data_IF_696300972666
#
_entry.id   IF_696300972666
#
_cell.length_a   1.000
_cell.length_b   1.000
_cell.length_c   1.000
_cell.angle_alpha   90.00
_cell.angle_beta   90.00
_cell.angle_gamma   90.00
#
_symmetry.space_group_name_H-M   'P 1'
#
loop_
_entity.id
_entity.type
_entity.pdbx_description
1 polymer ?
#
# COMPACT_ATOMS: atom_id res chain seq x y z
N UNK A 1 15.41 4.72 -0.59
CA UNK A 1 14.46 4.39 -0.19
C UNK A 1 13.93 2.71 -0.84
N UNK A 2 13.51 1.73 -0.16
CA UNK A 2 13.04 0.49 -0.07
C UNK A 2 11.61 0.20 -0.91
N UNK A 3 10.95 0.43 -0.21
CA UNK A 3 9.37 0.39 -0.70
C UNK A 3 8.68 1.34 -0.45
N UNK A 4 7.55 1.75 -0.85
CA UNK A 4 7.24 3.30 -0.82
C UNK A 4 5.65 3.12 -1.33
N UNK A 5 5.08 3.63 -0.72
CA UNK A 5 3.29 3.97 -0.76
C UNK A 5 2.33 5.43 -0.80
N UNK A 6 2.25 5.58 -1.55
CA UNK A 6 1.29 6.92 -1.21
C UNK A 6 -0.47 6.62 -1.54
N UNK A 7 -0.25 6.74 -0.56
CA UNK A 7 -2.39 6.34 -0.09
C UNK A 7 -2.82 7.92 -0.49
N UNK A 8 -4.05 7.20 -0.84
CA UNK A 8 -5.37 8.77 -1.50
C UNK A 8 -4.59 9.44 -2.25
N UNK A 9 -3.72 8.89 -3.56
CA UNK A 9 -2.61 9.51 -3.81
C UNK A 9 -3.96 10.29 -5.23
N UNK A 10 -5.07 10.78 -5.44
CA UNK A 10 -6.17 11.23 -6.38
C UNK A 10 -5.99 12.20 -5.28
N UNK A 11 -6.63 11.79 -4.12
CA UNK A 11 -7.61 12.75 -3.32
C UNK A 11 -6.90 14.06 -3.15
N UNK A 12 -5.55 13.57 -2.33
CA UNK A 12 -4.72 14.33 -2.19
C UNK A 12 -3.60 15.28 -3.51
N UNK A 13 -3.51 15.07 -4.16
CA UNK A 13 -3.27 16.27 -5.40
C UNK A 13 -3.89 16.53 -6.44
N UNK A 14 -5.60 16.40 -6.50
CA UNK A 14 -6.59 17.15 -7.11
C UNK A 14 -6.64 18.57 -6.29
N UNK A 15 -6.55 18.72 -4.99
CA UNK A 15 -6.29 20.29 -4.77
C UNK A 15 -5.70 20.92 -5.48
N UNK A 16 -3.87 20.71 -5.66
CA UNK A 16 -3.20 21.41 -6.68
C UNK A 16 -3.62 21.71 -7.78
N UNK A 17 -4.09 20.19 -8.23
CA UNK A 17 -4.57 20.40 -10.00
C UNK A 17 -5.68 22.03 -9.95
N UNK A 18 -6.56 21.99 -8.61
CA UNK A 18 -7.36 22.59 -8.68
C UNK A 18 -6.91 24.49 -8.57
N UNK A 19 -5.81 24.58 -7.68
CA UNK A 19 -5.40 26.00 -7.46
C UNK A 19 -4.52 26.03 -8.69
N UNK A 20 -3.52 25.45 -9.37
CA UNK A 20 -2.80 25.56 -10.00
C UNK A 20 -3.97 25.79 -12.10
N UNK A 21 -5.09 25.64 -11.70
CA UNK A 21 -5.64 25.60 -12.85
C UNK A 21 -5.27 24.31 -14.22
N UNK A 22 -4.55 23.40 -13.76
CA UNK A 22 -4.08 22.40 -14.84
C UNK A 22 -4.85 21.93 -15.75
N UNK A 23 -4.33 21.98 -16.87
CA UNK A 23 -5.38 21.49 -17.88
C UNK A 23 -5.35 20.00 -18.11
N UNK A 24 -6.23 19.08 -18.35
CA UNK A 24 -5.45 17.42 -18.89
C UNK A 24 -4.31 17.11 -19.58
N UNK A 25 -3.68 18.00 -20.37
CA UNK A 25 -2.53 17.83 -21.08
C UNK A 25 -1.24 17.43 -19.94
N UNK A 26 -1.28 19.06 -18.76
CA UNK A 26 -0.25 19.16 -17.55
C UNK A 26 -0.56 18.33 -16.88
N UNK A 27 -1.71 18.05 -16.35
CA UNK A 27 -1.69 16.72 -15.71
C UNK A 27 -0.95 15.48 -16.03
N UNK A 28 -1.24 15.18 -17.30
CA UNK A 28 -0.96 13.92 -17.73
C UNK A 28 0.95 13.93 -18.08
N UNK A 29 1.37 15.03 -18.33
CA UNK A 29 2.88 15.20 -18.42
C UNK A 29 3.35 15.00 -16.49
N UNK A 30 2.37 15.67 -15.57
CA UNK A 30 3.03 15.50 -14.11
C UNK A 30 3.10 13.78 -13.89
N UNK A 31 2.12 13.20 -14.53
CA UNK A 31 1.95 12.14 -14.01
C UNK A 31 2.71 10.93 -15.06
N UNK A 32 2.97 11.28 -15.95
CA UNK A 32 4.04 10.83 -16.99
C UNK A 32 5.86 10.49 -16.35
N UNK A 33 5.74 11.67 -15.44
CA UNK A 33 7.11 12.46 -14.89
C UNK A 33 6.95 11.51 -14.08
N UNK A 34 5.91 11.46 -12.99
CA UNK A 34 5.90 10.49 -11.57
C UNK A 34 6.39 9.21 -12.18
N UNK A 35 5.25 9.03 -13.18
CA UNK A 35 5.63 6.96 -13.23
C UNK A 35 7.08 6.43 -13.84
N UNK A 36 7.48 7.60 -14.91
CA UNK A 36 8.80 7.50 -15.45
C UNK A 36 9.92 7.49 -14.46
N UNK A 37 9.84 8.34 -13.30
CA UNK A 37 10.78 8.44 -11.90
C UNK A 37 10.90 7.37 -11.00
N UNK A 38 9.37 6.65 -10.99
CA UNK A 38 9.32 5.15 -9.81
C UNK A 38 9.77 4.24 -10.93
N UNK A 39 9.96 4.48 -12.04
CA UNK A 39 10.23 2.98 -12.83
C UNK A 39 11.98 3.48 -12.83
N UNK A 40 12.57 4.51 -12.89
CA UNK A 40 13.91 4.34 -12.88
C UNK A 40 14.93 3.71 -11.81
N UNK A 41 15.92 2.66 -12.49
CA UNK A 41 16.62 2.21 -11.10
C UNK A 41 17.03 3.30 -10.12
N UNK A 42 16.82 2.92 -8.84
CA UNK A 42 17.67 3.70 -7.75
C UNK A 42 18.81 3.33 -8.08
N UNK A 43 19.85 4.75 -7.25
CA UNK A 43 20.92 4.89 -7.03
C UNK A 43 21.89 3.59 -7.20
N UNK A 44 21.40 2.51 -6.39
CA UNK A 44 22.58 1.06 -6.28
C UNK A 44 22.31 0.16 -7.81
N UNK A 45 21.36 0.96 -9.25
CA UNK A 45 21.88 0.48 -10.36
C UNK A 45 21.07 -0.99 -10.87
N UNK A 46 20.17 -1.69 -9.53
CA UNK A 46 19.79 -2.87 -10.05
C UNK A 46 18.26 -3.06 -9.96
N UNK A 47 17.55 -2.38 -9.52
CA UNK A 47 16.04 -2.29 -9.15
C UNK A 47 15.54 -0.50 -9.24
N UNK A 48 14.18 -0.61 -9.24
CA UNK A 48 13.52 0.45 -9.01
C UNK A 48 13.18 0.31 -8.04
N UNK A 49 12.45 1.67 -7.54
CA UNK A 49 11.92 1.25 -6.01
C UNK A 49 10.68 0.75 -5.90
N UNK A 50 10.26 -0.30 -5.20
CA UNK A 50 9.29 -0.65 -5.56
C UNK A 50 8.13 0.00 -4.56
N UNK A 51 7.63 0.68 -5.95
CA UNK A 51 5.98 1.87 -5.34
C UNK A 51 4.72 1.50 -5.74
N UNK A 52 3.95 1.82 -4.66
CA UNK A 52 2.58 1.43 -4.44
C UNK A 52 1.83 3.17 -4.77
N UNK A 53 0.56 2.82 -5.14
CA UNK A 53 -0.49 3.95 -4.90
C UNK A 53 -1.74 3.41 -4.30
N UNK A 54 -2.45 4.09 -3.74
CA UNK A 54 -3.84 4.03 -3.64
C UNK A 54 -4.50 5.03 -4.39
N UNK A 55 -5.67 5.15 -4.96
CA UNK A 55 -7.05 5.78 -5.46
C UNK A 55 -8.23 5.72 -4.92
N UNK A 56 -8.57 6.76 -4.39
CA UNK A 56 -9.79 6.48 -3.65
C UNK A 56 -11.12 6.56 -4.37
N UNK A 57 -10.64 7.00 -5.89
CA UNK A 57 -12.17 7.29 -7.03
C UNK A 57 -12.69 8.21 -6.31
N UNK A 58 -13.58 8.15 -5.18
CA UNK A 58 -14.80 9.16 -4.24
C UNK A 58 -13.82 9.24 -2.90
N UNK A 59 -13.90 10.57 -3.07
CA UNK A 59 -13.44 11.48 -1.29
C UNK A 59 -13.59 10.68 -0.52
N UNK A 60 -13.13 9.94 0.37
CA UNK A 60 -13.29 9.54 1.41
C UNK A 60 -13.92 10.38 2.63
N UNK A 61 -15.02 9.53 3.17
CA UNK A 61 -15.64 10.57 4.10
C UNK A 61 -15.13 11.42 4.98
N UNK A 62 -13.68 10.80 6.13
CA UNK A 62 -13.02 11.10 6.85
C UNK A 62 -12.48 12.89 6.27
N UNK A 63 -12.29 12.72 4.73
CA UNK A 63 -11.51 13.66 4.19
C UNK A 63 -12.43 14.80 3.51
N UNK A 64 -13.64 14.31 3.02
CA UNK A 64 -14.62 15.24 2.03
C UNK A 64 -14.97 16.23 2.70
N UNK A 65 -15.07 16.53 4.17
CA UNK A 65 -15.82 17.74 4.73
C UNK A 65 -14.93 18.93 5.49
N UNK A 66 -13.13 18.15 5.59
CA UNK A 66 -12.19 18.71 5.43
C UNK A 66 -11.87 20.13 4.56
N UNK A 67 -11.13 20.84 4.82
CA UNK A 67 -10.80 22.02 3.84
C UNK A 67 -8.97 21.72 3.60
N UNK A 68 -9.06 21.64 1.95
CA UNK A 68 -7.92 21.06 1.35
C UNK A 68 -6.88 22.10 1.63
N UNK A 69 -5.08 21.36 1.89
CA UNK A 69 -4.42 21.80 2.35
C UNK A 69 -3.54 21.80 0.94
N UNK A 70 -3.26 23.18 0.45
CA UNK A 70 -2.03 22.99 -0.50
C UNK A 70 -1.02 23.94 -0.42
N UNK A 71 0.42 23.43 -0.49
CA UNK A 71 1.93 24.47 -0.08
C UNK A 71 1.65 24.48 1.32
N UNK A 72 1.00 23.16 2.48
CA UNK A 72 1.03 23.36 3.90
C UNK A 72 0.20 24.15 4.34
N UNK A 73 -1.04 25.18 3.67
CA UNK A 73 -2.03 25.79 3.82
C UNK A 73 -3.06 25.40 4.20
N UNK A 74 -4.75 25.61 4.42
CA UNK A 74 -6.11 25.34 4.36
C UNK A 74 -6.33 26.20 3.33
N UNK A 75 -7.07 25.72 2.46
CA UNK A 75 -7.86 26.35 1.23
C UNK A 75 -8.74 26.81 2.11
N UNK A 76 -9.68 27.81 1.31
CA UNK A 76 -11.25 27.96 1.51
C UNK A 76 -12.27 27.10 0.60
N UNK A 77 -11.70 25.51 0.01
CA UNK A 77 -12.43 25.06 -0.54
C UNK A 77 -12.15 23.54 0.31
N UNK A 78 -13.07 22.66 0.59
CA UNK A 78 -12.79 21.35 0.84
C UNK A 78 -12.52 20.17 -0.03
N UNK A 79 -12.11 19.00 0.04
CA UNK A 79 -11.66 18.06 -0.54
C UNK A 79 -12.78 17.63 -1.33
N UNK A 80 -14.20 17.48 -1.33
CA UNK A 80 -15.16 17.08 -1.97
C UNK A 80 -15.30 17.65 -2.85
N UNK A 81 -14.89 19.09 -3.01
CA UNK A 81 -15.18 19.99 -3.89
C UNK A 81 -14.00 19.67 -5.93
N UNK A 82 -12.81 18.76 -5.19
CA UNK A 82 -12.23 18.86 -5.99
C UNK A 82 -12.29 17.03 -6.76
N UNK A 83 -13.72 17.01 -6.79
CA UNK A 83 -13.85 15.79 -7.46
C UNK A 83 -13.62 15.47 -9.61
N UNK A 84 -13.37 17.06 -10.02
CA UNK A 84 -13.45 16.57 -10.60
C UNK A 84 -11.67 16.61 -11.58
N UNK A 85 -10.89 17.52 -10.74
CA UNK A 85 -9.65 17.24 -10.34
C UNK A 85 -9.13 15.83 -10.40
N UNK A 86 -9.32 15.41 -9.13
CA UNK A 86 -9.63 14.07 -9.21
C UNK A 86 -9.69 12.99 -10.65
N UNK A 87 -11.12 13.68 -11.17
CA UNK A 87 -11.11 12.69 -12.91
C UNK A 87 -9.92 12.69 -13.15
N UNK A 88 -9.59 13.95 -13.82
CA UNK A 88 -8.43 14.61 -14.54
C UNK A 88 -7.28 13.83 -14.21
N UNK A 89 -6.93 13.29 -12.56
CA UNK A 89 -5.84 12.58 -12.23
C UNK A 89 -5.68 10.93 -12.76
N UNK A 90 -6.74 10.60 -12.27
CA UNK A 90 -7.22 9.51 -12.42
C UNK A 90 -7.61 8.53 -14.25
N UNK A 91 -7.95 9.71 -14.74
CA UNK A 91 -8.02 9.48 -16.48
C UNK A 91 -6.31 10.08 -16.80
N UNK A 92 -5.84 10.59 -16.39
CA UNK A 92 -3.90 10.83 -16.77
C UNK A 92 -3.02 9.79 -16.35
N UNK A 93 -3.58 8.99 -15.38
CA UNK A 93 -2.93 7.65 -14.38
C UNK A 93 -3.01 6.54 -15.28
N UNK A 94 -4.21 6.15 -15.81
CA UNK A 94 -4.68 5.05 -15.98
C UNK A 94 -4.17 5.05 -17.95
N UNK A 95 -4.53 6.31 -18.61
CA UNK A 95 -4.15 6.65 -20.21
C UNK A 95 -2.49 5.89 -20.00
N UNK A 96 -1.73 6.55 -19.11
CA UNK A 96 -0.13 6.59 -19.17
C UNK A 96 0.38 4.75 -18.92
N UNK A 97 -0.64 4.26 -17.97
CA UNK A 97 -0.09 3.13 -17.73
C UNK A 97 -0.89 2.26 -19.05
N UNK A 98 -1.93 2.54 -19.54
CA UNK A 98 -2.22 1.63 -20.51
C UNK A 98 -1.25 2.09 -22.02
N UNK A 99 -0.65 3.14 -22.25
CA UNK A 99 0.16 3.36 -23.69
C UNK A 99 1.47 2.98 -23.35
N UNK A 100 1.94 2.95 -21.99
CA UNK A 100 3.37 2.63 -21.46
C UNK A 100 4.44 3.48 -22.12
N UNK A 101 5.72 3.00 -22.20
CA UNK A 101 7.12 3.46 -22.51
C UNK A 101 6.69 3.62 -23.94
N UNK A 102 7.72 4.66 -24.09
CA UNK A 102 8.20 4.73 -26.02
C UNK A 102 8.23 3.59 -26.38
N UNK A 103 8.40 2.17 -25.76
CA UNK A 103 8.08 1.07 -26.71
C UNK A 103 7.26 0.36 -26.53
N UNK A 104 5.99 0.84 -26.22
CA UNK A 104 4.69 0.46 -25.68
C UNK A 104 5.04 -0.94 -24.62
N UNK A 105 5.62 -1.15 -23.73
CA UNK A 105 6.06 -1.69 -22.52
C UNK A 105 5.34 -0.91 -21.61
N UNK A 106 4.36 -1.89 -21.22
CA UNK A 106 3.82 -1.48 -19.82
C UNK A 106 4.90 -0.95 -18.15
N UNK A 107 4.28 -0.72 -17.61
CA UNK A 107 5.50 0.04 -16.21
C UNK A 107 4.77 -0.82 -15.74
N UNK A 108 5.78 -1.13 -14.49
CA UNK A 108 6.19 -2.29 -13.51
C UNK A 108 5.40 -1.20 -12.07
N UNK A 109 5.65 -0.10 -12.11
CA UNK A 109 5.22 0.55 -10.90
C UNK A 109 4.72 1.99 -11.15
N UNK A 110 3.93 2.70 -10.31
CA UNK A 110 3.44 2.48 -9.37
C UNK A 110 2.14 0.88 -9.47
N UNK A 111 2.09 0.27 -8.28
CA UNK A 111 1.16 -0.86 -8.44
C UNK A 111 -0.07 -0.01 -8.16
N UNK A 112 -0.71 0.34 -9.06
CA UNK A 112 -2.34 0.96 -8.20
C UNK A 112 -3.14 -0.02 -7.39
N UNK A 113 -3.87 0.39 -6.44
CA UNK A 113 -5.01 -0.02 -5.66
C UNK A 113 -6.36 0.68 -5.84
N UNK A 114 -7.30 0.51 -6.91
CA UNK A 114 -8.52 1.48 -5.74
C UNK A 114 -9.42 0.64 -4.59
N UNK A 115 -9.84 1.99 -4.37
CA UNK A 115 -10.75 1.50 -3.10
C UNK A 115 -12.54 1.20 -3.70
N UNK A 116 -13.16 0.20 -2.83
CA UNK A 116 -14.31 0.42 -3.87
C UNK A 116 -14.82 0.11 -2.37
N UNK A 117 -15.98 1.32 -2.55
CA UNK A 117 -16.80 2.01 -1.77
C UNK A 117 -18.18 1.99 -1.82
N UNK A 118 -19.52 2.10 -1.17
CA UNK A 118 -20.85 2.29 -1.37
C UNK A 118 -20.74 3.59 -2.69
N UNK A 119 -20.38 4.40 -2.14
CA UNK A 119 -20.40 5.61 -3.31
C UNK A 119 -19.00 5.50 -4.63
N UNK A 120 -19.09 3.82 -5.19
CA UNK A 120 -18.21 3.90 -6.17
C UNK A 120 -19.07 4.08 -7.11
N UNK A 121 -18.69 5.04 -8.09
CA UNK A 121 -19.72 5.06 -9.50
C UNK A 121 -19.54 4.15 -9.78
N UNK A 122 -20.49 3.11 -10.63
CA UNK A 122 -20.70 2.01 -11.50
C UNK A 122 -21.30 2.62 -13.20
N UNK A 123 -21.41 3.87 -13.18
CA UNK A 123 -21.84 4.16 -14.38
C UNK A 123 -21.03 4.54 -15.25
N UNK A 124 -21.29 4.24 -16.97
CA UNK A 124 -20.78 4.18 -17.88
C UNK A 124 -20.18 5.82 -18.18
N UNK A 125 -18.95 5.65 -17.24
CA UNK A 125 -18.08 6.90 -17.48
C UNK A 125 -16.74 6.97 -18.51
N UNK A 126 -16.28 7.67 -19.27
CA UNK A 126 -15.00 7.71 -19.81
C UNK A 126 -13.89 7.04 -18.36
N UNK A 127 -13.82 7.25 -17.54
CA UNK A 127 -12.51 7.10 -16.64
C UNK A 127 -13.10 5.55 -16.02
N UNK A 128 -14.58 5.03 -16.06
CA UNK A 128 -14.65 3.68 -15.55
C UNK A 128 -14.18 3.02 -17.19
N UNK A 129 -14.46 2.74 -18.20
CA UNK A 129 -14.07 2.56 -19.63
C UNK A 129 -12.61 2.17 -19.62
N UNK A 130 -11.86 3.19 -19.18
CA UNK A 130 -10.76 3.21 -19.04
C UNK A 130 -10.04 2.03 -18.37
N UNK A 131 -10.78 2.75 -16.77
CA UNK A 131 -10.10 1.52 -15.60
C UNK A 131 -10.17 -0.09 -16.57
N UNK A 132 -11.87 -0.12 -16.75
CA UNK A 132 -11.59 -1.75 -17.18
C UNK A 132 -10.68 -2.11 -18.09
N UNK A 133 -10.36 -1.31 -19.24
CA UNK A 133 -9.38 -1.49 -20.54
C UNK A 133 -8.49 -1.55 -20.01
N UNK A 134 -7.70 -1.17 -18.93
CA UNK A 134 -6.00 -1.51 -18.18
C UNK A 134 -6.28 -2.69 -17.69
N UNK A 135 -7.24 -3.27 -16.79
CA UNK A 135 -7.92 -4.44 -16.43
C UNK A 135 -7.73 -5.04 -16.37
N UNK A 136 -8.58 -5.31 -17.62
CA UNK A 136 -8.43 -6.44 -18.83
C UNK A 136 -7.04 -6.33 -19.47
N UNK A 137 -6.05 -5.40 -20.24
CA UNK A 137 -5.31 -5.71 -20.74
C UNK A 137 -4.03 -5.97 -19.77
N UNK A 138 -3.90 -5.16 -18.42
CA UNK A 138 -2.70 -5.59 -18.14
C UNK A 138 -3.48 -6.93 -16.50
N UNK A 139 -4.55 -6.69 -16.18
CA UNK A 139 -4.59 -7.24 -14.93
C UNK A 139 -4.63 -6.79 -13.59
N UNK A 140 -4.51 -5.16 -13.92
CA UNK A 140 -3.97 -4.28 -13.28
C UNK A 140 -4.94 -3.45 -13.25
N UNK A 141 -5.53 -2.43 -12.63
CA UNK A 141 -5.33 -2.16 -10.85
C UNK A 141 -6.38 -3.51 -9.82
N UNK A 142 -5.47 -3.75 -8.59
CA UNK A 142 -5.97 -4.30 -7.59
C UNK A 142 -6.96 -3.23 -7.40
N UNK A 143 -8.06 -3.96 -6.60
CA UNK A 143 -9.45 -3.58 -6.20
C UNK A 143 -9.32 -3.73 -4.55
N UNK A 144 -9.65 -2.97 -3.46
CA UNK A 144 -9.94 -3.13 -2.13
C UNK A 144 -11.34 -2.39 -1.83
N UNK A 145 -12.13 -4.19 -1.68
CA UNK A 145 -13.30 -4.18 -1.36
C UNK A 145 -13.61 -3.63 0.35
N UNK A 146 -14.12 -2.64 0.52
CA UNK A 146 -14.51 -2.25 1.73
C UNK A 146 -16.27 -2.32 2.23
N UNK A 147 -16.60 -2.25 0.91
CA UNK A 147 -18.60 -2.72 1.16
C UNK A 147 -18.74 -3.65 1.93
N UNK A 148 -18.33 -5.16 1.92
CA UNK A 148 -18.44 -6.08 2.73
C UNK A 148 -17.10 -6.08 4.19
N UNK A 149 -16.60 -5.12 4.35
CA UNK A 149 -15.33 -5.37 5.32
C UNK A 149 -15.74 -4.78 6.51
N UNK A 150 -15.31 -4.71 7.39
CA UNK A 150 -15.83 -4.21 8.84
C UNK A 150 -14.54 -2.90 9.25
N UNK A 151 -14.20 -3.06 8.30
CA UNK A 151 -12.55 -1.52 8.02
C UNK A 151 -13.26 -0.93 6.75
N UNK A 152 -12.86 0.38 7.11
CA UNK A 152 -13.01 1.49 6.46
C UNK A 152 -11.97 2.35 5.45
N UNK A 153 -11.80 2.74 4.26
CA UNK A 153 -10.85 3.11 4.05
C UNK A 153 -10.09 4.27 4.66
N UNK A 154 -10.43 5.07 5.60
CA UNK A 154 -9.93 5.57 6.70
C UNK A 154 -8.70 4.74 7.17
N UNK A 155 -9.30 3.67 7.94
CA UNK A 155 -8.89 2.97 8.89
C UNK A 155 -7.62 2.23 8.74
N UNK A 156 -7.15 2.42 7.62
CA UNK A 156 -6.26 1.60 6.54
C UNK A 156 -5.22 2.18 5.51
N UNK A 157 -4.26 1.93 5.45
CA UNK A 157 -3.11 2.05 4.99
C UNK A 157 -2.02 0.99 4.06
N UNK A 158 -2.32 0.87 2.95
CA UNK A 158 -1.90 -0.07 2.18
C UNK A 158 0.09 0.15 1.99
N UNK A 159 0.21 -1.23 2.06
CA UNK A 159 2.01 -0.95 2.18
C UNK A 159 2.21 -1.77 0.83
N UNK A 160 3.11 -1.77 0.05
CA UNK A 160 3.98 -2.19 -0.76
C UNK A 160 3.40 -3.77 -1.38
N UNK A 161 3.21 -4.47 -0.50
CA UNK A 161 2.97 -5.94 -0.75
C UNK A 161 1.30 -5.70 -0.53
N UNK A 162 -0.04 -5.01 -0.64
CA UNK A 162 -1.48 -4.73 -0.38
C UNK A 162 -1.30 -5.17 1.05
N UNK A 163 -0.57 -5.37 2.16
CA UNK A 163 -0.69 -5.69 3.79
C UNK A 163 -1.49 -4.51 3.72
N UNK A 164 -2.72 -4.65 4.67
CA UNK A 164 -3.76 -3.58 5.08
C UNK A 164 -2.76 -3.63 6.35
N UNK A 165 -3.00 -2.12 7.09
CA UNK A 165 -2.27 -1.49 8.37
C UNK A 165 -3.67 -1.15 8.96
N UNK A 166 -3.91 -1.64 9.65
CA UNK A 166 -5.16 -1.39 10.85
C UNK A 166 -4.56 -0.79 12.04
N UNK A 167 -5.50 0.57 11.39
CA UNK A 167 -4.55 1.85 12.24
C UNK A 167 -5.52 2.51 13.19
N UNK A 168 -6.50 1.71 14.00
CA UNK A 168 -7.63 1.82 14.71
C UNK A 168 -7.45 1.75 16.46
N UNK A 169 -6.00 0.67 16.09
CA UNK A 169 -5.32 0.88 17.64
C UNK A 169 -4.22 2.40 17.99
N UNK A 170 -3.70 2.81 16.71
CA UNK A 170 -2.92 3.90 16.49
C UNK A 170 -3.55 5.30 16.99
N UNK A 171 -4.65 5.16 16.45
CA UNK A 171 -5.61 6.25 16.53
C UNK A 171 -6.12 6.14 17.88
N UNK A 172 -6.25 5.37 18.88
CA UNK A 172 -6.82 5.14 19.73
C UNK A 172 -5.64 5.77 20.87
N UNK A 173 -4.00 5.26 20.80
CA UNK A 173 -3.16 5.98 21.60
C UNK A 173 -2.78 7.55 21.06
N UNK A 174 -3.30 8.26 19.81
CA UNK A 174 -2.82 9.33 19.47
C UNK A 174 -3.99 10.82 19.97
N UNK A 175 -5.09 9.69 20.35
CA UNK A 175 -6.10 10.75 20.90
C UNK A 175 -6.64 11.79 19.38
N UNK A 176 -6.71 10.92 18.34
CA UNK A 176 -6.61 11.19 16.96
C UNK A 176 -6.43 12.62 16.54
N UNK A 177 -5.93 13.26 16.77
CA UNK A 177 -4.94 14.63 16.20
C UNK A 177 -4.70 14.15 14.97
N UNK A 178 -4.44 15.14 13.89
CA UNK A 178 -3.75 14.85 12.53
C UNK A 178 -2.38 13.98 12.49
N UNK A 179 -2.20 13.07 11.64
CA UNK A 179 -0.88 12.54 11.59
C UNK A 179 -0.41 11.31 11.80
N UNK A 180 -1.01 10.59 12.84
CA UNK A 180 -0.84 9.38 13.41
C UNK A 180 -0.74 7.96 12.08
N UNK A 181 -1.15 8.02 11.54
CA UNK A 181 -1.52 7.49 10.15
C UNK A 181 -0.66 7.50 9.13
N UNK A 182 -0.09 8.75 8.55
CA UNK A 182 0.68 9.25 7.68
C UNK A 182 1.94 8.84 7.39
N UNK A 183 2.76 8.30 8.66
CA UNK A 183 4.01 8.18 8.70
C UNK A 183 4.13 6.79 9.13
N UNK A 184 3.03 5.78 8.89
CA UNK A 184 3.28 4.03 9.47
C UNK A 184 4.09 3.83 8.08
N UNK A 185 5.03 2.50 8.37
CA UNK A 185 5.13 1.30 7.42
C UNK A 185 5.58 0.19 7.82
N UNK A 186 6.94 -0.47 7.36
CA UNK A 186 7.82 -1.74 7.84
C UNK A 186 9.22 -1.59 8.28
N UNK A 187 9.56 -1.65 9.61
CA UNK A 187 11.01 -1.70 9.82
C UNK A 187 11.75 -3.37 9.21
N UNK A 188 10.61 -3.89 9.21
CA UNK A 188 10.77 -5.50 8.50
C UNK A 188 10.12 -6.89 8.55
N UNK A 189 10.28 -7.71 7.85
CA UNK A 189 9.39 -8.35 7.50
C UNK A 189 10.09 -9.86 7.50
N UNK A 190 9.93 -10.96 8.56
CA UNK A 190 10.46 -12.11 8.55
C UNK A 190 8.95 -13.46 8.40
N UNK A 191 9.58 -14.14 7.03
CA UNK A 191 8.12 -14.95 6.41
C UNK A 191 8.78 -16.16 6.69
N UNK A 192 7.48 -16.83 7.56
CA UNK A 192 8.23 -18.30 7.94
C UNK A 192 7.54 -19.84 6.91
N UNK A 193 8.38 -20.28 6.90
CA UNK A 193 8.20 -21.60 5.69
C UNK A 193 7.42 -22.60 6.35
N UNK A 194 5.81 -22.78 6.29
CA UNK A 194 5.03 -22.92 7.22
C UNK A 194 5.51 -24.80 6.53
N UNK A 195 5.24 -24.86 5.33
CA UNK A 195 5.62 -26.50 4.47
C UNK A 195 6.72 -27.45 5.10
N UNK A 196 8.02 -26.22 5.50
CA UNK A 196 9.20 -27.39 5.80
C UNK A 196 8.53 -27.12 6.97
N UNK A 197 7.79 -26.62 8.16
CA UNK A 197 7.80 -26.70 9.59
C UNK A 197 7.16 -28.35 9.42
N UNK A 198 5.40 -28.65 8.78
CA UNK A 198 4.66 -29.33 8.53
C UNK A 198 5.72 -30.41 7.96
N UNK A 199 6.40 -30.53 7.46
CA UNK A 199 7.02 -31.93 6.33
C UNK A 199 8.53 -32.29 8.07
N UNK A 200 8.95 -31.38 8.69
CA UNK A 200 9.91 -32.05 9.61
C UNK A 200 8.82 -32.16 10.75
N UNK A 201 8.11 -32.10 10.95
CA UNK A 201 6.95 -32.73 12.33
C UNK A 201 6.74 -33.79 12.63
N UNK A 202 6.61 -34.37 13.52
CA UNK A 202 6.20 -35.80 13.83
C UNK A 202 4.28 -35.92 13.75
N UNK A 203 4.04 -34.73 14.81
CA UNK A 203 2.65 -34.98 14.64
C UNK A 203 2.02 -33.63 14.88
N UNK A 204 0.88 -33.73 15.31
CA UNK A 204 0.60 -31.87 15.31
C UNK A 204 1.54 -31.40 16.40
N UNK A 205 1.72 -31.71 17.42
CA UNK A 205 1.94 -31.46 19.04
C UNK A 205 3.39 -30.90 18.47
N UNK A 206 4.13 -31.51 17.91
CA UNK A 206 5.66 -31.22 17.00
C UNK A 206 5.69 -30.00 16.13
N UNK A 207 3.94 -29.82 15.80
CA UNK A 207 4.27 -28.94 14.34
C UNK A 207 3.98 -27.45 15.29
N UNK A 208 3.15 -27.29 16.14
CA UNK A 208 2.86 -25.94 17.29
C UNK A 208 4.17 -25.65 17.82
N UNK A 209 4.86 -26.94 18.24
CA UNK A 209 6.09 -26.58 18.98
C UNK A 209 7.36 -25.86 18.27
N UNK A 210 7.36 -26.12 16.82
CA UNK A 210 8.40 -26.42 16.29
C UNK A 210 8.06 -24.41 15.40
N UNK A 211 6.95 -24.84 15.29
CA UNK A 211 5.73 -23.02 15.10
C UNK A 211 6.49 -22.10 16.17
N UNK A 212 5.86 -21.98 17.44
CA UNK A 212 6.32 -21.21 18.52
C UNK A 212 7.81 -21.00 18.08
N UNK A 213 8.86 -21.96 18.47
CA UNK A 213 10.16 -21.87 18.37
C UNK A 213 10.68 -20.62 17.21
N UNK A 214 10.14 -21.07 15.67
CA UNK A 214 10.30 -19.91 14.75
C UNK A 214 9.91 -18.54 14.96
N UNK A 215 8.06 -18.68 15.46
CA UNK A 215 7.79 -17.00 16.08
C UNK A 215 8.63 -16.55 16.51
N UNK A 216 8.98 -17.47 17.91
CA UNK A 216 10.09 -16.55 19.24
C UNK A 216 11.49 -15.99 18.52
N UNK A 217 12.16 -16.85 17.49
CA UNK A 217 13.43 -16.39 16.69
C UNK A 217 13.02 -15.25 16.17
N UNK A 218 12.17 -15.05 15.12
CA UNK A 218 11.23 -14.35 14.40
C UNK A 218 11.09 -12.92 15.19
N UNK A 219 10.59 -13.08 15.75
CA UNK A 219 10.11 -12.06 17.17
C UNK A 219 11.42 -10.45 17.74
N UNK A 220 12.74 -11.89 17.90
CA UNK A 220 13.81 -11.41 18.05
C UNK A 220 14.60 -10.99 17.37
N UNK A 221 14.86 -11.34 16.26
CA UNK A 221 15.53 -10.98 15.11
C UNK A 221 14.83 -9.72 14.78
N UNK A 222 13.36 -9.51 14.82
CA UNK A 222 13.00 -8.28 14.28
C UNK A 222 13.54 -7.37 15.42
N UNK A 223 13.21 -7.32 16.48
CA UNK A 223 12.94 -6.40 17.58
C UNK A 223 14.69 -6.16 17.48
N UNK A 224 15.57 -7.04 17.44
CA UNK A 224 16.94 -6.42 16.94
C UNK A 224 17.41 -5.67 15.69
N UNK A 225 16.79 -5.56 14.99
CA UNK A 225 16.70 -5.16 13.46
C UNK A 225 16.30 -3.76 13.88
N UNK A 226 14.88 -3.68 14.76
CA UNK A 226 14.54 -2.20 15.00
C UNK A 226 15.32 -1.56 15.67
N UNK A 227 16.04 -1.83 17.15
CA UNK A 227 17.28 -1.54 17.79
C UNK A 227 18.58 -0.78 16.89
N UNK A 228 18.62 -1.77 16.23
CA UNK A 228 19.82 -1.28 14.84
C UNK A 228 19.71 0.37 14.31
N UNK A 229 18.30 -0.46 13.42
CA UNK A 229 17.85 1.09 12.05
C UNK A 229 17.46 2.33 12.75
N UNK A 230 17.49 2.01 14.34
CA UNK A 230 16.74 3.00 15.12
C UNK A 230 17.68 3.98 15.60
N UNK A 231 19.06 3.25 15.84
CA UNK A 231 20.21 3.61 16.32
C UNK A 231 20.92 4.40 15.25
N UNK A 232 20.69 3.54 13.64
CA UNK A 232 21.40 4.49 12.47
C UNK A 232 20.70 5.81 12.36
N UNK A 233 18.88 5.46 12.01
CA UNK A 233 18.76 6.94 11.84
C UNK A 233 18.81 7.87 12.92
N UNK A 234 19.17 7.78 14.19
CA UNK A 234 19.93 8.82 15.16
C UNK A 234 20.73 9.52 14.59
N UNK A 235 21.89 8.51 14.28
CA UNK A 235 23.11 8.55 14.59
C UNK A 235 23.19 9.31 12.43
N UNK A 236 22.53 10.16 12.10
CA UNK A 236 21.72 10.28 10.40
C UNK A 236 22.33 9.38 9.31
N UNK A 237 21.72 8.67 9.53
CA UNK A 237 22.95 7.69 7.73
C UNK A 237 21.49 7.01 7.26
N UNK A 238 20.67 7.67 7.98
CA UNK A 238 19.30 7.68 6.72
C UNK A 238 18.38 8.73 6.88
N UNK A 239 19.10 10.21 6.04
CA UNK A 239 18.37 11.47 6.40
C UNK A 239 17.76 11.42 5.32
N UNK A 240 16.94 10.92 4.95
CA UNK A 240 15.80 11.11 3.65
C UNK A 240 14.76 10.87 4.84
N UNK A 241 14.40 9.87 5.64
CA UNK A 241 14.03 9.28 6.47
C UNK A 241 13.67 9.87 7.67
N UNK A 242 15.07 10.07 8.00
CA UNK A 242 14.90 11.29 9.32
C UNK A 242 14.23 12.67 9.36
N UNK A 243 14.19 12.90 7.86
CA UNK A 243 13.32 14.42 7.49
C UNK A 243 12.62 13.79 7.37
N UNK A 244 11.41 12.92 6.47
CA UNK A 244 10.15 12.58 6.01
C UNK A 244 9.41 11.48 7.37
N UNK A 245 10.09 10.79 7.65
CA UNK A 245 9.52 10.45 8.88
C UNK A 245 9.59 10.68 10.06
N UNK A 246 10.62 10.97 10.63
CA UNK A 246 11.46 11.65 11.76
C UNK A 246 11.60 10.28 12.66
N UNK A 247 10.65 9.18 13.04
CA UNK A 247 10.65 8.41 14.21
C UNK A 247 10.15 6.69 13.35
N UNK A 248 10.80 5.81 13.74
CA UNK A 248 10.05 4.75 13.60
C UNK A 248 9.09 4.23 14.57
N UNK A 249 9.04 4.60 15.67
CA UNK A 249 7.60 4.52 16.40
C UNK A 249 6.44 3.64 15.94
N UNK A 250 5.62 4.26 14.99
CA UNK A 250 4.51 3.74 14.46
C UNK A 250 4.65 2.96 12.90
N UNK A 251 6.39 2.51 13.05
CA UNK A 251 6.16 1.55 11.92
C UNK A 251 6.25 0.05 12.69
N UNK A 252 6.02 -0.94 11.83
CA UNK A 252 5.43 -2.33 11.98
C UNK A 252 6.56 -3.33 11.73
N UNK A 253 6.64 -4.51 12.93
CA UNK A 253 7.22 -5.39 12.35
C UNK A 253 6.88 -6.32 12.24
N UNK A 254 6.73 -7.13 10.89
CA UNK A 254 5.88 -7.73 10.58
C UNK A 254 6.77 -9.73 10.26
N UNK A 255 5.67 -10.63 10.79
CA UNK A 255 5.62 -12.63 10.42
C UNK A 255 4.51 -12.30 9.77
N UNK A 256 5.15 -12.87 8.61
CA UNK A 256 4.36 -13.56 7.36
C UNK A 256 4.73 -14.81 7.65
N UNK A 257 3.32 -15.31 6.93
CA UNK A 257 3.33 -17.01 6.74
C UNK A 257 3.03 -17.31 4.97
N UNK A 258 4.16 -18.33 4.93
CA UNK A 258 3.61 -19.27 3.32
C UNK A 258 3.27 -20.06 3.74
N UNK A 259 2.75 -20.59 2.27
CA UNK A 259 2.28 -22.39 1.85
C UNK A 259 1.87 -22.70 2.91
N UNK A 260 0.68 -22.11 3.65
CA UNK A 260 -0.43 -22.89 4.62
C UNK A 260 -1.05 -24.04 3.94
N UNK A 261 -1.54 -23.96 2.79
CA UNK A 261 -2.03 -25.40 1.61
C UNK A 261 -0.99 -26.27 1.66
N UNK A 262 -0.01 -25.70 1.64
CA UNK A 262 1.16 -27.29 1.34
C UNK A 262 1.32 -27.65 2.64
N UNK A 263 1.37 -26.97 3.79
CA UNK A 263 1.79 -27.19 5.10
C UNK A 263 0.95 -28.51 5.32
N UNK A 264 -0.59 -28.24 5.22
CA UNK A 264 -1.70 -29.16 5.08
C UNK A 264 -1.22 -30.21 4.23
N UNK A 265 -0.88 -30.52 2.94
CA UNK A 265 -0.51 -31.52 2.10
C UNK A 265 0.63 -32.08 3.12
N UNK A 266 1.57 -31.59 3.64
CA UNK A 266 3.04 -32.39 3.90
C UNK A 266 2.81 -32.74 5.24
N UNK A 267 2.26 -32.10 6.17
CA UNK A 267 1.92 -32.83 7.43
C UNK A 267 1.28 -34.16 7.16
N UNK A 268 2.34 -34.83 7.98
CA UNK A 268 2.39 -36.75 7.92
C UNK A 268 0.64 -37.29 8.07
N UNK A 269 -0.14 -36.44 9.57
CA UNK A 269 -0.77 -36.59 9.94
C UNK A 269 -2.40 -35.88 9.25
N UNK A 270 -2.19 -35.14 8.62
CA UNK A 270 -3.52 -34.30 7.93
C UNK A 270 -3.61 -34.80 6.70
N UNK A 271 -2.50 -34.56 5.81
CA UNK A 271 -1.90 -34.81 3.84
C UNK A 271 -3.98 -34.89 3.04
N UNK A 272 -3.89 -33.71 3.80
CA UNK A 272 -4.98 -32.49 3.06
C UNK A 272 -4.85 -31.30 3.04
N UNK A 273 -5.74 -30.87 2.11
CA UNK A 273 -5.29 -29.11 1.40
C UNK A 273 -6.35 -28.39 2.51
N UNK A 274 -6.16 -27.16 2.79
CA UNK A 274 -6.98 -25.95 3.46
C UNK A 274 -8.97 -26.59 2.77
N UNK A 275 -8.98 -26.92 1.57
CA UNK A 275 -10.32 -27.31 1.64
C UNK A 275 -10.79 -28.12 2.62
N UNK A 276 -10.53 -28.89 3.41
CA UNK A 276 -10.84 -29.58 4.73
C UNK A 276 -10.85 -29.74 5.73
N UNK A 277 -11.34 -29.67 6.49
CA UNK A 277 -11.98 -29.31 7.88
C UNK A 277 -10.89 -29.50 8.71
N UNK A 278 -10.19 -30.59 8.57
CA UNK A 278 -8.83 -31.00 9.44
C UNK A 278 -7.65 -30.19 9.04
N UNK A 279 -7.59 -29.75 7.98
CA UNK A 279 -6.65 -28.41 8.05
C UNK A 279 -6.95 -27.54 8.49
#
# INVERSE_FOLDING_TARGET
>A
AGAQAFSSFDTYLAPFVKVDHLSQKEVKQCIQSFVYGVNTPSRWGTQAPFSNITLDWTVPDDMAEMNAIVGGRETDFKYKDCKKEMDLINKAFIETMIEGDANGRGFQYPIPTYSITNEFDWSDTENNRLLFEMTSKYGTPYFSNYINSDMQPSDVRSMCCRLRLDLRELRKKTGGFFGSGESTGSVGVVTINMPRIAYQAKDEADFYARLDHMMDVSARSLKTKRQVITKLLNQGLYPYTKRYLGTFENHFSTIGLIGMNEAGLNARWVRKDMTHREC
#
